data_IF_948520319473
#
_entry.id   IF_948520319473
#
_cell.length_a   1.000
_cell.length_b   1.000
_cell.length_c   1.000
_cell.angle_alpha   90.00
_cell.angle_beta   90.00
_cell.angle_gamma   90.00
#
_symmetry.space_group_name_H-M   'P 1'
#
loop_
_entity.id
_entity.type
_entity.pdbx_description
1 polymer ?
#
# COMPACT_ATOMS: atom_id res chain seq x y z
N UNK A 1 10.85 15.60 6.96
CA UNK A 1 11.18 14.71 8.38
C UNK A 1 10.25 14.81 9.68
N UNK A 2 9.51 15.90 9.37
CA UNK A 2 8.65 16.22 10.48
C UNK A 2 7.16 14.70 10.37
N UNK A 3 6.54 14.64 9.90
CA UNK A 3 5.08 14.01 9.51
C UNK A 3 6.02 11.99 9.67
N UNK A 4 7.21 11.45 9.85
CA UNK A 4 7.53 10.55 10.85
C UNK A 4 7.90 10.54 12.18
N UNK A 5 7.83 11.22 12.39
CA UNK A 5 8.03 11.72 14.25
C UNK A 5 6.65 11.55 14.67
N UNK A 6 5.58 12.49 13.74
CA UNK A 6 4.04 12.53 14.04
C UNK A 6 3.47 11.21 14.23
N UNK A 7 3.77 10.18 13.51
CA UNK A 7 3.40 8.99 13.16
C UNK A 7 4.34 8.15 14.25
N UNK A 8 5.35 8.25 14.61
CA UNK A 8 5.90 7.50 15.56
C UNK A 8 5.11 7.78 17.15
N UNK A 9 4.61 8.65 17.72
CA UNK A 9 3.77 9.74 18.40
C UNK A 9 2.30 9.04 18.79
N UNK A 10 1.76 8.90 17.29
CA UNK A 10 0.63 8.62 17.42
C UNK A 10 0.37 6.68 17.41
N UNK A 11 1.30 6.33 16.58
CA UNK A 11 1.67 4.96 17.01
C UNK A 11 1.97 5.00 18.72
N UNK A 12 2.98 5.75 19.38
CA UNK A 12 2.87 5.14 20.67
C UNK A 12 1.76 6.01 21.47
N UNK A 13 0.91 6.67 21.35
CA UNK A 13 -0.07 6.87 21.92
C UNK A 13 -1.45 6.33 21.45
N UNK A 14 -1.50 5.50 20.64
CA UNK A 14 -2.23 4.47 19.96
C UNK A 14 -1.98 2.75 20.61
N UNK A 15 -0.44 2.66 21.04
CA UNK A 15 0.15 1.76 22.02
C UNK A 15 -0.31 2.18 23.22
N UNK A 16 -0.32 3.52 23.70
CA UNK A 16 0.00 3.67 25.35
C UNK A 16 -1.93 3.78 25.27
N UNK A 17 -2.74 3.57 24.12
CA UNK A 17 -4.36 3.91 24.76
C UNK A 17 -4.54 2.20 24.43
N UNK A 18 -4.18 1.26 23.77
CA UNK A 18 -4.19 0.05 24.01
C UNK A 18 -3.81 -0.75 24.88
N UNK A 19 -2.54 -0.21 25.39
CA UNK A 19 -1.89 -0.69 26.52
C UNK A 19 -2.41 0.13 28.02
N UNK A 20 -3.52 0.91 27.66
CA UNK A 20 -4.20 1.60 28.52
C UNK A 20 -5.76 0.79 28.77
N UNK A 21 -6.28 0.28 28.06
CA UNK A 21 -7.02 -0.71 27.72
C UNK A 21 -6.74 -2.15 28.04
N UNK A 22 -5.96 -2.48 27.55
CA UNK A 22 -5.64 -4.00 28.18
C UNK A 22 -4.99 -3.44 29.70
N UNK A 23 -4.76 -2.39 30.46
CA UNK A 23 -4.19 -2.59 31.63
C UNK A 23 -5.61 -2.12 32.39
N UNK A 24 -7.02 -1.58 31.61
CA UNK A 24 -8.58 -1.37 32.33
C UNK A 24 -9.00 -2.92 32.14
N UNK A 25 -8.62 -4.00 31.32
CA UNK A 25 -9.35 -5.10 30.75
C UNK A 25 -8.67 -6.31 32.03
N UNK A 26 -7.16 -6.43 32.28
CA UNK A 26 -6.15 -7.26 32.72
C UNK A 26 -6.31 -7.03 33.96
N UNK A 27 -6.82 -5.64 35.20
CA UNK A 27 -7.25 -5.40 36.41
C UNK A 27 -8.19 -5.75 36.99
N UNK A 28 -9.13 -5.54 35.19
CA UNK A 28 -10.64 -5.40 36.41
C UNK A 28 -11.46 -7.01 36.27
N UNK A 29 -10.98 -7.69 35.79
CA UNK A 29 -11.74 -9.24 35.63
C UNK A 29 -10.93 -9.52 37.29
N UNK A 30 -12.09 -10.39 38.08
CA UNK A 30 -11.82 -11.10 39.01
C UNK A 30 -11.56 -12.32 38.73
N UNK A 31 -10.00 -12.73 38.50
CA UNK A 31 -9.47 -13.63 38.41
C UNK A 31 -8.55 -13.80 39.32
N UNK A 32 -8.62 -15.64 40.05
CA UNK A 32 -7.74 -16.17 40.83
C UNK A 32 -6.47 -15.64 40.46
N UNK A 33 -5.39 -14.87 41.59
CA UNK A 33 -3.99 -14.41 40.84
C UNK A 33 -2.66 -15.53 40.75
N UNK A 34 -3.34 -16.90 40.69
CA UNK A 34 -2.58 -17.60 40.02
C UNK A 34 -2.70 -17.75 38.82
N UNK A 35 -3.57 -17.51 38.15
CA UNK A 35 -4.18 -17.90 36.53
C UNK A 35 -3.43 -16.83 35.66
N UNK A 36 -3.28 -15.51 36.06
CA UNK A 36 -3.24 -13.62 35.50
C UNK A 36 -1.54 -14.41 35.25
N UNK A 37 -0.84 -14.55 36.06
CA UNK A 37 0.57 -14.70 35.42
C UNK A 37 0.89 -16.15 34.53
N UNK A 38 -0.10 -16.76 33.96
CA UNK A 38 0.25 -17.77 32.82
C UNK A 38 -0.32 -16.81 31.57
N UNK A 39 -1.92 -15.96 31.69
CA UNK A 39 -1.68 -14.98 31.13
C UNK A 39 -0.95 -13.83 30.48
N UNK A 40 -0.09 -13.55 31.56
CA UNK A 40 0.73 -12.58 31.28
C UNK A 40 1.96 -13.15 30.52
N UNK A 41 2.70 -14.48 30.79
CA UNK A 41 3.78 -14.94 30.47
C UNK A 41 3.14 -15.10 29.21
N UNK A 42 2.06 -15.94 28.56
CA UNK A 42 1.76 -16.12 27.77
C UNK A 42 1.54 -15.13 26.50
N UNK A 43 1.08 -13.70 26.86
CA UNK A 43 1.32 -12.42 25.99
C UNK A 43 2.66 -12.36 26.03
N UNK A 44 3.51 -12.22 26.90
CA UNK A 44 4.63 -11.82 26.40
C UNK A 44 5.50 -12.61 25.55
N UNK A 45 5.36 -14.10 25.66
CA UNK A 45 5.81 -14.87 24.67
C UNK A 45 5.10 -14.49 23.32
N UNK A 46 3.66 -14.35 22.84
CA UNK A 46 3.31 -13.98 21.65
C UNK A 46 3.90 -12.76 21.08
N UNK A 47 4.28 -11.70 21.83
CA UNK A 47 5.31 -10.52 21.71
C UNK A 47 6.53 -11.08 21.02
N UNK A 48 7.31 -11.54 21.86
CA UNK A 48 8.69 -11.84 20.51
C UNK A 48 8.36 -12.94 20.02
N UNK A 49 7.64 -13.71 19.41
CA UNK A 49 7.32 -13.89 18.33
C UNK A 49 6.65 -13.43 17.03
N UNK A 50 6.49 -12.09 17.21
CA UNK A 50 6.14 -10.80 16.24
C UNK A 50 7.48 -10.43 15.91
N UNK A 51 8.84 -10.97 16.14
CA UNK A 51 9.38 -9.99 15.36
C UNK A 51 10.08 -10.74 14.01
N UNK A 52 9.62 -10.35 13.19
CA UNK A 52 9.83 -10.44 11.62
C UNK A 52 11.51 -10.54 11.29
N UNK A 53 11.62 -11.85 10.75
CA UNK A 53 12.78 -11.56 10.07
C UNK A 53 13.33 -11.05 8.80
N UNK A 54 14.16 -9.95 8.61
CA UNK A 54 14.19 -9.28 7.49
C UNK A 54 14.74 -10.35 6.23
N UNK A 55 14.00 -11.27 5.74
CA UNK A 55 14.03 -12.02 4.78
C UNK A 55 14.68 -10.99 3.42
N UNK A 56 15.98 -11.57 2.75
CA UNK A 56 16.28 -11.53 1.78
C UNK A 56 15.64 -11.54 0.16
N UNK A 57 15.52 -10.44 -0.58
CA UNK A 57 15.03 -10.45 -1.77
C UNK A 57 14.87 -11.91 -2.29
N UNK A 58 14.13 -12.84 -2.71
CA UNK A 58 14.45 -13.39 -3.77
C UNK A 58 14.92 -12.73 -4.96
N UNK A 59 15.72 -14.33 -5.60
CA UNK A 59 16.20 -13.95 -6.76
C UNK A 59 15.60 -13.30 -7.80
N UNK A 60 14.38 -12.98 -8.27
CA UNK A 60 13.65 -12.64 -9.28
C UNK A 60 12.96 -11.79 -8.53
N UNK A 61 13.62 -11.05 -7.98
CA UNK A 61 12.54 -9.47 -7.93
C UNK A 61 12.71 -8.58 -8.80
N UNK A 62 11.53 -8.11 -8.74
CA UNK A 62 12.06 -6.74 -10.00
C UNK A 62 12.44 -5.50 -8.89
N UNK A 63 13.67 -5.02 -9.66
CA UNK A 63 14.39 -3.64 -9.21
C UNK A 63 13.31 -2.49 -8.61
N UNK A 64 13.73 -1.81 -7.87
CA UNK A 64 12.63 -1.16 -7.35
C UNK A 64 12.57 0.26 -8.61
N UNK A 65 13.45 0.61 -9.27
CA UNK A 65 13.59 1.58 -10.26
C UNK A 65 12.55 1.30 -11.01
N UNK A 66 12.72 0.15 -11.66
CA UNK A 66 12.07 -0.46 -12.61
C UNK A 66 10.20 -0.74 -12.11
N UNK A 67 10.18 -1.11 -10.90
CA UNK A 67 8.74 -1.35 -10.10
C UNK A 67 8.28 -0.23 -10.30
N UNK A 68 9.11 1.09 -9.82
CA UNK A 68 7.96 2.35 -9.86
C UNK A 68 7.71 2.69 -11.54
N UNK A 69 8.53 2.41 -12.59
CA UNK A 69 7.88 2.83 -14.04
C UNK A 69 6.96 1.97 -14.56
N UNK A 70 7.00 0.47 -13.82
CA UNK A 70 6.01 -0.60 -13.93
C UNK A 70 4.80 0.13 -13.41
N UNK A 71 4.69 0.21 -12.53
CA UNK A 71 2.95 0.70 -11.32
C UNK A 71 2.74 2.14 -11.94
N UNK A 72 3.64 3.05 -12.51
CA UNK A 72 3.34 4.40 -12.92
C UNK A 72 2.57 4.18 -14.54
N UNK A 73 2.85 3.02 -15.30
CA UNK A 73 2.10 2.70 -16.48
C UNK A 73 0.99 2.04 -16.23
N UNK A 74 1.15 1.22 -15.14
CA UNK A 74 0.16 -0.02 -14.86
C UNK A 74 -1.05 1.33 -14.47
N UNK A 75 -1.09 2.42 -13.46
CA UNK A 75 -1.97 3.13 -12.95
C UNK A 75 -2.26 4.40 -13.98
N UNK A 76 -1.54 4.57 -14.81
CA UNK A 76 -2.09 5.21 -16.31
C UNK A 76 -3.01 4.54 -17.25
N UNK A 77 -2.64 2.94 -17.09
CA UNK A 77 -3.56 2.04 -18.06
C UNK A 77 -5.13 1.86 -17.33
N UNK A 78 -4.75 1.95 -15.88
CA UNK A 78 -6.29 1.69 -15.15
C UNK A 78 -6.47 3.13 -15.78
N UNK A 79 -6.17 4.15 -15.48
CA UNK A 79 -7.00 5.86 -15.98
C UNK A 79 -7.45 5.73 -17.16
N UNK A 80 -6.73 4.97 -18.30
CA UNK A 80 -7.58 5.15 -19.80
C UNK A 80 -8.48 4.54 -19.43
N UNK A 81 -8.42 2.79 -18.79
CA UNK A 81 -9.74 1.87 -19.19
C UNK A 81 -11.09 2.42 -18.38
N UNK A 82 -10.94 3.33 -16.93
CA UNK A 82 -11.60 3.70 -16.05
C UNK A 82 -12.11 4.95 -17.50
N UNK A 83 -12.12 5.16 -18.18
CA UNK A 83 -12.31 6.49 -18.88
C UNK A 83 -12.91 6.22 -20.79
N UNK A 84 -12.30 4.91 -21.05
CA UNK A 84 -12.97 4.18 -22.19
C UNK A 84 -14.11 3.29 -22.22
N UNK A 85 -13.95 2.58 -21.41
CA UNK A 85 -14.76 0.93 -20.88
C UNK A 85 -16.00 1.12 -19.95
N UNK A 86 -16.97 1.62 -20.04
CA UNK A 86 -18.20 1.67 -18.95
C UNK A 86 -18.28 0.61 -18.78
N UNK A 87 -18.64 -0.53 -19.43
CA UNK A 87 -19.46 -1.82 -19.00
C UNK A 87 -18.28 -2.77 -18.56
N UNK A 88 -19.03 -3.34 -17.73
CA UNK A 88 -17.98 -4.30 -16.91
C UNK A 88 -17.02 -5.57 -18.11
N UNK A 89 -18.09 -6.33 -18.65
CA UNK A 89 -17.45 -7.16 -19.51
C UNK A 89 -16.60 -7.08 -20.61
N UNK A 90 -16.58 -5.54 -21.07
CA UNK A 90 -15.70 -5.51 -21.84
C UNK A 90 -14.15 -5.16 -21.29
N UNK A 91 -14.53 -4.34 -20.37
CA UNK A 91 -13.42 -3.97 -19.17
C UNK A 91 -12.49 -4.92 -19.16
N UNK A 92 -12.99 -5.81 -18.67
CA UNK A 92 -11.98 -7.27 -18.25
C UNK A 92 -11.15 -7.53 -19.17
N UNK A 93 -11.92 -7.45 -20.47
CA UNK A 93 -11.17 -8.51 -21.55
C UNK A 93 -10.04 -6.89 -22.53
N UNK A 94 -10.94 -6.07 -22.45
CA UNK A 94 -9.27 -5.13 -22.99
C UNK A 94 -8.63 -4.83 -21.84
N UNK A 95 -8.71 -4.55 -20.51
CA UNK A 95 -7.77 -4.60 -19.46
C UNK A 95 -6.61 -5.40 -19.69
N UNK A 96 -7.33 -6.52 -19.34
CA UNK A 96 -6.13 -7.44 -19.75
C UNK A 96 -5.44 -7.38 -20.59
N UNK A 97 -5.37 -7.23 -21.74
CA UNK A 97 -4.69 -7.23 -22.48
C UNK A 97 -4.07 -5.93 -22.59
N UNK A 98 -4.13 -4.84 -22.27
CA UNK A 98 -3.43 -3.71 -22.29
C UNK A 98 -2.40 -3.95 -20.85
N UNK A 99 -3.01 -4.81 -19.72
CA UNK A 99 -1.83 -4.70 -18.84
C UNK A 99 -0.71 -6.00 -19.32
N UNK A 100 -0.81 -6.88 -20.14
CA UNK A 100 0.12 -8.03 -20.59
C UNK A 100 0.88 -6.90 -21.89
N UNK A 101 0.31 -5.99 -22.35
CA UNK A 101 1.54 -5.08 -22.99
C UNK A 101 2.35 -4.11 -21.82
N UNK A 102 1.58 -3.77 -21.60
CA UNK A 102 2.67 -2.81 -20.48
C UNK A 102 3.71 -4.20 -19.51
N UNK A 103 3.22 -5.49 -19.38
CA UNK A 103 4.38 -6.29 -18.76
C UNK A 103 5.36 -6.52 -19.93
N UNK A 104 5.19 -6.71 -20.89
CA UNK A 104 5.62 -7.10 -22.29
C UNK A 104 6.82 -6.00 -22.01
N UNK A 105 5.96 -4.94 -22.38
CA UNK A 105 7.26 -3.37 -22.66
C UNK A 105 8.35 -3.76 -21.24
N UNK A 106 7.93 -4.11 -20.12
CA UNK A 106 8.94 -4.02 -18.98
C UNK A 106 10.09 -5.49 -19.08
N UNK A 107 9.51 -6.26 -19.68
CA UNK A 107 10.27 -7.77 -20.24
C UNK A 107 10.29 -8.28 -18.84
N UNK A 108 8.86 -8.17 -18.16
CA UNK A 108 8.68 -8.46 -16.85
C UNK A 108 7.49 -9.87 -16.70
N UNK A 109 7.60 -10.84 -16.69
CA UNK A 109 6.19 -11.78 -16.49
C UNK A 109 5.13 -11.65 -15.16
N UNK A 110 3.83 -12.12 -15.68
CA UNK A 110 2.86 -11.68 -14.72
C UNK A 110 3.38 -12.30 -12.87
N UNK A 111 3.87 -13.11 -12.91
CA UNK A 111 4.30 -14.12 -12.26
C UNK A 111 5.47 -13.26 -11.26
N UNK A 112 6.48 -12.24 -12.30
CA UNK A 112 7.12 -12.34 -11.74
C UNK A 112 6.81 -10.63 -10.68
N UNK A 113 5.97 -10.44 -11.61
CA UNK A 113 5.28 -8.86 -10.97
C UNK A 113 5.05 -8.93 -9.75
N UNK A 114 4.00 -10.63 -9.28
CA UNK A 114 3.03 -10.66 -8.23
C UNK A 114 3.97 -11.18 -7.28
N UNK A 115 5.03 -11.76 -7.61
CA UNK A 115 6.51 -12.37 -6.76
C UNK A 115 6.85 -11.33 -6.33
N UNK A 116 6.89 -9.92 -6.67
CA UNK A 116 8.08 -8.96 -6.63
C UNK A 116 7.19 -8.11 -5.68
N UNK A 117 5.75 -7.52 -5.96
CA UNK A 117 5.05 -6.93 -5.56
C UNK A 117 4.85 -7.47 -4.26
N UNK A 118 4.82 -8.67 -3.87
CA UNK A 118 4.55 -9.61 -2.65
C UNK A 118 5.55 -9.34 -1.75
N UNK A 119 7.05 -9.33 -2.63
CA UNK A 119 8.08 -8.54 -1.68
C UNK A 119 8.31 -7.45 -1.21
N UNK A 120 7.49 -6.47 -1.95
CA UNK A 120 7.53 -5.26 -1.09
C UNK A 120 6.42 -4.81 -0.53
N UNK A 121 5.13 -5.26 -0.28
CA UNK A 121 4.46 -5.44 0.60
C UNK A 121 4.33 -5.79 2.13
N UNK A 122 5.19 -6.95 1.69
CA UNK A 122 5.62 -7.27 3.50
C UNK A 122 6.52 -6.34 4.49
N UNK A 123 6.92 -5.33 3.31
CA UNK A 123 7.67 -4.28 4.48
C UNK A 123 6.79 -3.12 3.83
N UNK A 124 5.97 -2.20 4.79
CA UNK A 124 5.44 -1.41 4.72
C UNK A 124 6.32 -0.08 4.45
N UNK A 125 7.60 0.10 4.84
CA UNK A 125 8.51 1.16 4.43
C UNK A 125 8.94 1.07 3.06
N UNK A 126 9.35 -0.05 2.57
CA UNK A 126 9.45 -0.12 1.40
C UNK A 126 8.67 -0.44 0.07
N UNK A 127 7.61 -0.18 0.42
CA UNK A 127 6.37 -0.11 -0.21
C UNK A 127 5.69 0.92 -0.49
N UNK A 128 5.83 1.77 0.74
CA UNK A 128 5.61 3.52 0.71
C UNK A 128 6.54 3.81 -0.02
N UNK A 129 8.35 4.03 -0.04
CA UNK A 129 8.80 4.16 -0.73
C UNK A 129 8.60 4.57 -2.18
N UNK A 130 8.69 2.98 -2.35
CA UNK A 130 7.83 3.02 -4.24
C UNK A 130 6.88 4.11 -4.32
N UNK A 131 5.89 3.73 -3.61
CA UNK A 131 4.76 4.81 -4.10
C UNK A 131 5.07 6.23 -3.80
N UNK A 132 5.66 6.68 -3.29
CA UNK A 132 6.04 7.88 -2.82
C UNK A 132 6.74 8.55 -3.94
N UNK A 133 7.58 7.76 -4.86
CA UNK A 133 8.33 7.68 -6.06
C UNK A 133 7.63 8.00 -7.51
N UNK A 134 6.43 6.68 -7.59
CA UNK A 134 4.88 6.98 -8.15
C UNK A 134 4.44 8.22 -8.36
N UNK A 135 4.21 8.78 -7.28
CA UNK A 135 3.08 9.73 -7.05
C UNK A 135 4.24 11.02 -7.65
N UNK A 136 5.35 11.07 -7.08
CA UNK A 136 6.17 11.83 -7.98
C UNK A 136 6.33 11.86 -9.33
N UNK A 137 6.55 11.09 -9.77
CA UNK A 137 6.68 10.48 -11.63
C UNK A 137 4.77 11.32 -12.12
N UNK A 138 4.19 10.64 -11.61
CA UNK A 138 2.38 11.05 -12.13
C UNK A 138 2.61 12.75 -12.23
N UNK A 139 2.74 13.15 -10.48
CA UNK A 139 2.45 14.80 -10.48
C UNK A 139 3.82 14.93 -11.73
N UNK A 140 5.14 14.74 -12.38
CA UNK A 140 6.03 15.52 -12.74
C UNK A 140 4.94 15.61 -14.22
N UNK A 141 4.35 13.97 -14.57
CA UNK A 141 3.22 14.33 -15.83
C UNK A 141 2.67 14.94 -15.98
N UNK A 142 1.72 14.90 -14.56
CA UNK A 142 0.68 16.23 -14.83
C UNK A 142 0.89 17.75 -15.06
N UNK A 143 2.02 17.86 -14.30
CA UNK A 143 3.12 19.55 -14.31
C UNK A 143 2.50 19.87 -15.85
N UNK A 144 3.82 18.74 -16.38
CA UNK A 144 4.46 18.86 -17.59
C UNK A 144 3.38 18.74 -18.78
N UNK A 145 1.98 18.13 -18.27
CA UNK A 145 0.46 18.56 -19.64
C UNK A 145 0.14 19.67 -19.13
N UNK A 146 0.07 19.84 -17.78
CA UNK A 146 -0.43 21.64 -17.76
C UNK A 146 0.34 22.53 -17.93
N UNK A 147 1.76 22.29 -17.94
CA UNK A 147 2.49 23.39 -18.57
C UNK A 147 2.07 23.96 -20.45
N UNK A 148 1.91 22.00 -20.81
CA UNK A 148 2.52 22.26 -22.08
C UNK A 148 1.02 22.51 -22.75
N UNK A 149 -0.06 22.62 -21.97
CA UNK A 149 -1.79 22.53 -22.20
C UNK A 149 -2.23 23.57 -21.61
N UNK A 150 -1.61 25.17 -21.68
CA UNK A 150 -1.66 26.61 -20.94
C UNK A 150 -2.56 27.15 -22.78
N UNK A 151 -3.61 26.38 -23.16
CA UNK A 151 -4.55 26.93 -23.79
C UNK A 151 -6.20 26.59 -23.49
N UNK A 152 -6.63 27.49 -22.96
CA UNK A 152 -7.92 27.76 -22.10
C UNK A 152 -8.82 26.53 -22.55
N UNK A 153 -9.85 25.44 -21.55
CA UNK A 153 -10.38 25.35 -21.80
C UNK A 153 -10.64 23.62 -21.94
N UNK A 154 -10.66 23.05 -20.53
CA UNK A 154 -11.72 21.64 -20.22
C UNK A 154 -11.14 21.30 -18.58
N UNK A 155 -12.68 21.01 -17.89
CA UNK A 155 -12.77 21.16 -16.61
C UNK A 155 -12.51 19.96 -15.51
N UNK A 156 -11.57 20.36 -14.30
CA UNK A 156 -11.30 19.52 -13.58
C UNK A 156 -12.61 18.79 -13.00
N UNK A 157 -12.66 17.57 -13.06
CA UNK A 157 -13.41 16.63 -12.04
C UNK A 157 -12.86 16.28 -11.25
N UNK A 158 -13.26 17.04 -9.89
CA UNK A 158 -12.68 16.01 -8.55
C UNK A 158 -13.57 14.75 -8.84
N UNK A 159 -12.55 14.04 -7.94
CA UNK A 159 -12.51 12.67 -7.66
C UNK A 159 -13.19 12.92 -6.28
N UNK A 160 -14.61 13.04 -6.15
CA UNK A 160 -15.86 12.56 -4.95
C UNK A 160 -14.96 11.16 -4.44
N UNK A 161 -14.20 11.27 -3.41
CA UNK A 161 -13.88 10.01 -2.41
C UNK A 161 -15.47 9.73 -1.92
N UNK A 162 -15.97 8.92 -2.86
CA UNK A 162 -17.50 8.46 -1.86
C UNK A 162 -16.40 7.00 -1.18
N UNK A 163 -17.15 7.13 0.15
CA UNK A 163 -16.56 5.86 0.87
C UNK A 163 -16.95 4.70 -0.05
N UNK A 164 -16.38 3.56 0.02
CA UNK A 164 -16.79 2.43 0.08
C UNK A 164 -17.65 1.85 0.82
N UNK A 165 -18.80 1.05 0.78
CA UNK A 165 -19.73 0.71 1.97
C UNK A 165 -18.71 -0.21 2.18
N UNK A 166 -18.91 -1.21 3.07
CA UNK A 166 -17.97 -2.22 3.65
C UNK A 166 -19.48 -2.90 3.77
N UNK A 167 -20.08 -4.45 3.02
CA UNK A 167 -20.19 -5.08 3.84
C UNK A 167 -19.09 -6.28 3.41
#
# INVERSE_FOLDING_TARGET
MSHLFARSLFLGSLYYLQCSLIRKFVFKTPLNYRMQKYITLFFSVLLFAACKQASAPPADVVAEPQMVNLLTELHLTDGELYTVTPVADTLYKYGREKYIAVFKKHHISEKQFDDSYKYYTQDPEKIQGIYEKVDKVLKAKLDSITKAGKKPGATQQKPQINAVPQE
#
